data_IF_706399653926
#
_entry.id   IF_706399653926
#
_cell.length_a   1.000
_cell.length_b   1.000
_cell.length_c   1.000
_cell.angle_alpha   90.00
_cell.angle_beta   90.00
_cell.angle_gamma   90.00
#
_symmetry.space_group_name_H-M   'P 1'
#
loop_
_entity.id
_entity.type
_entity.pdbx_description
1 polymer ?
#
# COMPACT_ATOMS: atom_id res chain seq x y z
N UNK A 1 -16.99 -5.47 -4.30
CA UNK A 1 -15.35 -4.64 -4.12
C UNK A 1 -15.77 -4.61 -2.88
N UNK A 2 -14.67 -5.19 -2.00
CA UNK A 2 -14.36 -4.74 -0.31
C UNK A 2 -13.76 -3.89 -0.01
N UNK A 3 -14.77 -3.06 1.19
CA UNK A 3 -14.12 -1.48 1.42
C UNK A 3 -12.78 -1.24 1.96
N UNK A 4 -11.98 -2.29 2.22
CA UNK A 4 -11.10 -1.90 2.62
C UNK A 4 -9.72 -2.39 1.62
N UNK A 5 -10.43 -2.93 0.49
CA UNK A 5 -9.29 -3.13 -0.86
C UNK A 5 -9.79 -1.16 -1.21
N UNK A 6 -10.42 -1.13 -1.71
CA UNK A 6 -10.82 0.38 -1.84
C UNK A 6 -10.01 1.06 -1.32
N UNK A 7 -9.75 1.62 0.22
CA UNK A 7 -9.63 2.68 1.18
C UNK A 7 -8.22 2.31 0.96
N UNK A 8 -7.24 1.00 0.92
CA UNK A 8 -6.16 1.03 0.31
C UNK A 8 -5.37 1.00 -1.04
N UNK A 9 -6.42 1.23 -2.07
CA UNK A 9 -6.06 1.42 -3.48
C UNK A 9 -6.64 3.14 -3.62
N UNK A 10 -7.04 3.85 -2.68
CA UNK A 10 -7.04 5.73 -2.69
C UNK A 10 -5.78 5.64 -1.99
N UNK A 11 -5.24 4.94 -1.06
CA UNK A 11 -4.02 5.50 -0.10
C UNK A 11 -2.93 5.40 -1.25
N UNK A 12 -2.92 4.00 -1.58
CA UNK A 12 -1.76 3.84 -2.76
C UNK A 12 -1.87 5.00 -3.83
N UNK A 13 -2.76 5.53 -4.50
CA UNK A 13 -2.67 6.48 -5.29
C UNK A 13 -2.23 7.81 -4.85
N UNK A 14 -2.87 7.84 -4.19
CA UNK A 14 -2.65 9.31 -3.01
C UNK A 14 -0.98 9.24 -2.42
N UNK A 15 -0.34 8.21 -2.63
CA UNK A 15 0.88 7.90 -1.82
C UNK A 15 1.24 8.23 -3.11
N UNK A 16 1.49 7.37 -4.92
CA UNK A 16 1.76 7.33 -5.59
C UNK A 16 2.13 8.75 -6.70
N UNK A 17 1.19 9.39 -6.07
CA UNK A 17 0.98 11.06 -6.57
C UNK A 17 2.15 11.92 -5.86
N UNK A 18 2.59 11.39 -4.67
CA UNK A 18 3.87 12.15 -4.28
C UNK A 18 5.27 11.78 -4.71
N UNK A 19 5.04 10.46 -5.37
CA UNK A 19 6.18 10.20 -6.17
C UNK A 19 6.47 10.44 -7.73
N UNK A 20 5.43 10.17 -8.23
CA UNK A 20 5.14 10.62 -10.06
C UNK A 20 3.64 11.42 -10.02
N UNK A 21 3.82 12.28 -11.13
CA UNK A 21 2.91 12.86 -11.85
C UNK A 21 1.47 12.07 -12.17
N UNK A 22 0.26 12.23 -12.25
CA UNK A 22 -0.71 11.39 -11.71
C UNK A 22 -1.02 11.24 -13.62
N UNK A 23 -0.52 12.19 -14.19
CA UNK A 23 -0.94 12.18 -15.96
C UNK A 23 0.57 11.52 -16.59
N UNK A 24 1.62 10.64 -15.88
CA UNK A 24 2.65 10.10 -16.51
C UNK A 24 1.86 8.75 -16.70
N UNK A 25 2.47 7.91 -17.83
CA UNK A 25 2.41 6.78 -18.12
C UNK A 25 2.45 5.56 -17.23
N UNK A 26 3.76 5.73 -16.78
CA UNK A 26 4.21 5.01 -15.78
C UNK A 26 3.51 4.94 -14.07
N UNK A 27 2.66 5.90 -14.27
CA UNK A 27 1.48 6.31 -12.60
C UNK A 27 1.08 4.83 -12.08
N UNK A 28 0.43 3.62 -13.01
CA UNK A 28 -0.55 2.94 -12.37
C UNK A 28 0.78 1.79 -12.28
N UNK A 29 1.61 1.70 -12.85
CA UNK A 29 3.11 0.58 -12.36
C UNK A 29 3.48 1.05 -11.11
N UNK A 30 3.65 2.75 -10.79
CA UNK A 30 4.36 2.85 -9.85
C UNK A 30 3.01 2.48 -8.22
N UNK A 31 1.69 3.06 -9.32
CA UNK A 31 0.94 2.60 -7.80
C UNK A 31 0.54 1.55 -7.81
N UNK A 32 0.70 0.36 -8.54
CA UNK A 32 1.00 -0.82 -8.17
C UNK A 32 1.79 -1.35 -6.99
N UNK A 33 2.87 -0.95 -7.65
CA UNK A 33 4.33 -0.89 -6.41
C UNK A 33 4.45 -0.60 -5.16
N UNK A 34 3.42 0.62 -5.34
CA UNK A 34 3.25 1.02 -3.99
C UNK A 34 2.11 0.37 -3.40
N UNK A 35 1.32 -0.04 -3.52
CA UNK A 35 -0.16 -0.63 -3.29
C UNK A 35 0.82 -2.58 -2.59
N UNK A 36 1.56 -2.87 -3.66
CA UNK A 36 1.89 -3.73 -3.22
C UNK A 36 2.97 -3.56 -1.72
N UNK A 37 3.57 -2.37 -1.49
CA UNK A 37 4.82 -2.44 -0.04
C UNK A 37 3.64 -1.88 0.60
N UNK A 38 2.42 -1.49 0.84
CA UNK A 38 1.28 -0.76 1.58
C UNK A 38 1.14 -2.71 2.44
N UNK A 39 0.53 -3.19 1.62
CA UNK A 39 0.24 -4.77 2.10
C UNK A 39 1.06 -5.47 2.73
N UNK A 40 2.63 -5.43 2.17
CA UNK A 40 3.45 -5.94 2.56
C UNK A 40 3.86 -4.99 4.31
N UNK A 41 3.74 -3.88 4.26
CA UNK A 41 3.78 -3.08 5.59
C UNK A 41 2.73 -3.46 6.46
N UNK A 42 1.52 -3.46 6.39
CA UNK A 42 0.33 -3.88 7.07
C UNK A 42 0.60 -5.56 7.97
N UNK A 43 1.02 -6.53 6.70
CA UNK A 43 1.34 -7.69 7.22
C UNK A 43 2.77 -8.34 7.91
N UNK A 44 3.97 -6.86 7.64
CA UNK A 44 4.79 -7.09 8.60
C UNK A 44 4.78 -6.49 9.88
N UNK A 45 3.82 -5.45 10.06
CA UNK A 45 3.18 -4.85 11.29
C UNK A 45 2.52 -5.46 12.15
N UNK A 46 1.80 -6.64 11.47
CA UNK A 46 0.81 -7.63 11.76
C UNK A 46 1.82 -8.78 12.82
N UNK A 47 2.54 -9.05 11.90
CA UNK A 47 3.82 -10.34 11.99
C UNK A 47 4.31 -10.35 13.30
N UNK A 48 5.48 -8.71 13.13
CA UNK A 48 5.68 -8.33 14.35
C UNK A 48 5.22 -7.74 15.70
N UNK A 49 3.80 -7.33 15.77
CA UNK A 49 2.90 -7.55 16.88
C UNK A 49 2.92 -8.60 17.33
N UNK A 50 2.13 -9.93 16.54
CA UNK A 50 1.86 -10.97 17.17
C UNK A 50 3.20 -11.79 17.87
N UNK A 51 4.34 -11.67 16.65
CA UNK A 51 5.73 -11.91 17.54
C UNK A 51 5.83 -11.60 18.74
N UNK A 52 5.71 -10.15 19.00
CA UNK A 52 6.03 -9.22 20.78
C UNK A 52 5.14 -9.64 21.32
N UNK A 53 3.93 -10.16 21.31
CA UNK A 53 2.62 -10.55 22.10
C UNK A 53 3.51 -12.34 22.52
N UNK A 54 4.28 -12.69 21.78
CA UNK A 54 4.31 -14.63 21.97
C UNK A 54 5.61 -14.91 23.24
N UNK A 55 6.19 -13.42 23.03
CA UNK A 55 7.78 -13.24 24.06
C UNK A 55 7.45 -12.52 25.47
#
# INVERSE_FOLDING_TARGET
MSLILRILFVLAGAITALFVARDALNFTIIQTFVAILLVTAVLLAGSLWSLRRKT
#
